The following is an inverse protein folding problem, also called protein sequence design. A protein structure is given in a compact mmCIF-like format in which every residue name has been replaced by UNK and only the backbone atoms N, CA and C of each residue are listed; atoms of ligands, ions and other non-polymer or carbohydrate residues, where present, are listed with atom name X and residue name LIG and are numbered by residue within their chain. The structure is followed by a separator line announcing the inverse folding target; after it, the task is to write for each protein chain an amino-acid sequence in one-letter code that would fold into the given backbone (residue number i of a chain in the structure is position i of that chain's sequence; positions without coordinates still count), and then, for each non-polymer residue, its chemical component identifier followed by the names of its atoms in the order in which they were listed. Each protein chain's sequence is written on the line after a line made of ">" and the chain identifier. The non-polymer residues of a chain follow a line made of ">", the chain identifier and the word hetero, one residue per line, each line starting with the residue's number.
data_IF_579176042608
#
_entry.id   IF_579176042608
#
_cell.length_a   1.000
_cell.length_b   1.000
_cell.length_c   1.000
_cell.angle_alpha   90.00
_cell.angle_beta   90.00
_cell.angle_gamma   90.00
#
_symmetry.space_group_name_H-M   'P 1'
#
loop_
_entity.id
_entity.type
_entity.pdbx_description
1 polymer ?
#
# COMPACT_ATOMS: atom_id res chain seq x y z
N UNK A 1 63.76 23.11 51.47
CA UNK A 1 62.32 23.03 51.45
C UNK A 1 62.03 22.61 49.93
N UNK A 2 61.93 21.27 49.45
CA UNK A 2 61.57 20.80 48.36
C UNK A 2 60.28 20.52 48.71
N UNK A 3 59.06 20.92 47.53
CA UNK A 3 58.07 19.99 47.56
C UNK A 3 56.79 21.35 46.94
N UNK A 4 57.19 21.68 45.31
CA UNK A 4 56.18 22.07 44.68
C UNK A 4 56.45 22.45 43.28
N UNK A 5 56.20 21.45 42.42
CA UNK A 5 56.08 20.97 41.51
C UNK A 5 55.25 19.96 40.75
N UNK A 6 54.11 19.55 41.50
CA UNK A 6 53.08 18.14 40.67
C UNK A 6 51.84 18.69 40.97
N UNK A 7 51.56 19.87 41.26
CA UNK A 7 50.14 19.96 40.92
C UNK A 7 49.53 20.65 39.75
N UNK A 8 50.20 20.86 38.60
CA UNK A 8 49.93 21.79 37.97
C UNK A 8 49.28 20.59 36.68
N UNK A 9 50.08 19.58 36.44
CA UNK A 9 50.22 18.18 35.86
C UNK A 9 48.92 17.39 35.48
N UNK A 10 47.87 17.08 36.55
CA UNK A 10 47.10 16.81 36.53
C UNK A 10 45.46 17.28 36.38
N UNK A 11 45.92 18.97 35.80
CA UNK A 11 44.86 19.40 35.35
C UNK A 11 44.70 20.07 33.57
N UNK A 12 45.65 20.19 33.07
CA UNK A 12 45.78 19.73 31.52
C UNK A 12 44.84 18.43 30.83
N UNK A 13 45.51 17.50 31.70
CA UNK A 13 44.54 16.03 31.49
C UNK A 13 42.89 15.92 31.26
N UNK A 14 42.55 16.44 32.00
CA UNK A 14 40.85 16.20 32.26
C UNK A 14 40.36 17.47 30.94
N UNK A 15 41.06 18.39 30.57
CA UNK A 15 40.16 19.62 29.63
C UNK A 15 40.58 19.22 28.16
N UNK A 16 41.22 17.75 27.95
CA UNK A 16 41.98 17.55 26.81
C UNK A 16 40.52 15.91 26.26
N UNK A 17 40.55 15.45 27.42
CA UNK A 17 39.39 14.62 27.39
C UNK A 17 37.74 15.24 27.28
N UNK A 18 37.56 16.62 27.90
CA UNK A 18 36.13 16.67 27.81
C UNK A 18 36.03 17.97 25.94
N UNK A 19 37.15 18.16 25.63
CA UNK A 19 36.96 18.45 23.68
C UNK A 19 36.97 17.65 22.98
N UNK A 20 37.10 15.88 23.03
CA UNK A 20 36.84 15.08 21.98
C UNK A 20 35.27 15.16 22.35
N UNK A 21 34.88 15.19 23.71
CA UNK A 21 33.78 14.09 23.54
C UNK A 21 32.48 15.36 23.01
N UNK A 22 32.44 16.29 22.77
CA UNK A 22 32.46 17.13 21.96
C UNK A 22 31.99 17.59 20.53
N UNK A 23 33.26 17.14 20.09
CA UNK A 23 33.30 16.67 18.52
C UNK A 23 32.89 15.67 17.97
N UNK A 24 32.60 14.69 18.54
CA UNK A 24 31.80 13.41 18.34
C UNK A 24 30.31 13.26 18.01
N UNK A 25 29.77 14.19 19.17
CA UNK A 25 28.23 14.73 19.45
C UNK A 25 27.55 15.66 17.96
N UNK A 26 28.91 16.44 18.29
CA UNK A 26 28.41 17.64 16.84
C UNK A 26 28.51 17.01 15.38
N UNK A 27 29.44 15.69 14.94
CA UNK A 27 28.87 15.32 14.04
C UNK A 27 27.58 14.40 13.98
N UNK A 28 27.06 13.76 14.72
CA UNK A 28 26.37 13.08 15.27
C UNK A 28 24.76 13.87 14.89
N UNK A 29 24.84 14.95 15.38
CA UNK A 29 23.61 16.07 15.40
C UNK A 29 23.83 16.08 13.67
N UNK A 30 24.87 16.89 13.64
CA UNK A 30 24.77 17.39 11.98
C UNK A 30 24.42 16.40 10.91
N UNK A 31 24.91 15.11 11.14
CA UNK A 31 24.35 13.93 10.22
C UNK A 31 23.15 13.39 10.47
N UNK A 32 23.01 12.97 11.58
CA UNK A 32 21.22 13.45 11.76
C UNK A 32 20.35 14.58 11.10
N UNK A 33 20.50 16.16 11.38
CA UNK A 33 19.70 17.11 10.46
C UNK A 33 20.06 17.15 8.98
N UNK A 34 21.56 16.71 8.67
CA UNK A 34 21.59 16.25 7.27
C UNK A 34 20.34 15.05 6.83
N UNK A 35 20.34 13.99 7.69
CA UNK A 35 19.17 12.82 7.24
C UNK A 35 17.82 13.67 6.90
N UNK A 36 17.73 14.09 8.18
CA UNK A 36 16.53 14.33 8.04
C UNK A 36 16.18 15.73 7.01
N UNK A 37 16.77 16.51 6.46
CA UNK A 37 16.72 17.66 5.65
C UNK A 37 16.55 16.41 4.06
N UNK A 38 17.51 15.69 3.84
CA UNK A 38 17.72 14.49 2.97
C UNK A 38 16.14 14.24 2.30
N UNK A 39 15.48 13.10 3.86
CA UNK A 39 14.36 12.80 3.96
C UNK A 39 13.24 13.80 3.39
N UNK A 40 13.03 15.24 3.34
CA UNK A 40 12.28 16.52 3.50
C UNK A 40 12.12 16.86 2.62
N UNK A 41 13.74 16.75 1.53
CA UNK A 41 13.83 17.49 0.33
C UNK A 41 13.11 16.16 -0.40
N UNK A 42 13.53 14.74 -0.65
CA UNK A 42 12.55 13.93 -1.04
C UNK A 42 11.50 13.80 -1.12
N UNK A 43 10.72 13.96 -0.22
CA UNK A 43 9.25 13.90 -0.19
C UNK A 43 8.66 15.17 -1.08
N UNK A 44 9.39 16.33 -1.40
CA UNK A 44 8.77 17.42 -1.94
C UNK A 44 8.94 16.93 -3.38
N UNK A 45 10.04 16.38 -3.89
CA UNK A 45 10.18 16.07 -4.93
C UNK A 45 9.27 14.77 -5.60
N UNK A 46 8.73 13.91 -4.56
CA UNK A 46 7.96 13.01 -4.77
C UNK A 46 6.64 13.32 -4.98
N UNK A 47 6.15 14.58 -4.25
CA UNK A 47 5.04 15.75 -4.24
C UNK A 47 4.77 16.26 -5.76
N UNK A 48 6.15 17.07 -5.84
CA UNK A 48 6.08 17.10 -7.34
C UNK A 48 5.99 16.13 -8.41
N UNK A 49 6.77 15.21 -8.34
CA UNK A 49 6.27 13.77 -9.28
C UNK A 49 4.84 13.68 -9.42
N UNK A 50 4.21 13.49 -8.15
CA UNK A 50 2.92 12.56 -7.70
C UNK A 50 2.32 13.83 -8.59
N UNK A 51 2.32 15.34 -8.39
CA UNK A 51 1.48 15.93 -9.31
C UNK A 51 1.67 16.16 -10.85
N UNK A 52 2.52 15.91 -11.38
CA UNK A 52 3.13 16.22 -12.89
C UNK A 52 2.05 14.38 -13.29
N UNK A 53 2.47 13.35 -12.45
CA UNK A 53 1.65 12.04 -13.19
C UNK A 53 0.43 12.32 -13.06
N UNK A 54 -0.13 13.15 -12.22
CA UNK A 54 -1.81 12.89 -11.94
C UNK A 54 -2.11 13.75 -13.42
N UNK A 55 -1.29 14.88 -13.57
CA UNK A 55 -1.60 15.73 -14.97
C UNK A 55 -1.28 14.78 -15.97
N UNK A 56 -0.45 13.72 -16.34
CA UNK A 56 -0.28 12.90 -17.47
C UNK A 56 -1.28 11.71 -17.22
N UNK A 57 -1.77 11.67 -16.13
CA UNK A 57 -2.80 10.34 -16.13
C UNK A 57 -3.87 10.82 -17.69
N UNK A 58 -4.60 9.28 -18.10
CA UNK A 58 -5.49 9.30 -19.09
C UNK A 58 -6.59 10.33 -18.52
N UNK A 59 -7.62 10.93 -19.56
CA UNK A 59 -8.91 11.71 -19.19
C UNK A 59 -10.00 10.71 -19.02
N UNK A 60 -10.28 9.94 -17.76
CA UNK A 60 -11.53 8.77 -18.28
C UNK A 60 -11.73 8.85 -16.95
N UNK A 61 -13.01 8.02 -16.98
CA UNK A 61 -13.64 7.83 -16.25
C UNK A 61 -13.01 6.50 -14.88
N UNK A 62 -13.08 6.68 -13.48
CA UNK A 62 -12.56 5.51 -12.99
C UNK A 62 -12.61 4.49 -13.30
N UNK A 63 -13.78 3.85 -13.36
CA UNK A 63 -14.02 2.28 -13.78
C UNK A 63 -12.95 2.13 -14.96
N UNK A 64 -12.90 2.87 -16.31
CA UNK A 64 -12.15 3.33 -17.55
C UNK A 64 -10.20 3.06 -17.05
N UNK A 65 -10.39 3.77 -16.00
CA UNK A 65 -9.12 4.32 -15.17
C UNK A 65 -7.94 2.83 -15.05
N UNK A 66 -8.92 2.16 -13.99
CA UNK A 66 -8.99 0.72 -13.66
C UNK A 66 -8.88 0.00 -14.69
N UNK A 67 -9.85 -0.54 -15.47
CA UNK A 67 -9.51 -1.12 -16.51
C UNK A 67 -8.34 -1.19 -17.31
N UNK A 68 -7.89 0.26 -17.58
CA UNK A 68 -6.38 0.62 -18.14
C UNK A 68 -4.91 -0.22 -17.01
N UNK A 69 -5.24 0.15 -16.46
CA UNK A 69 -4.20 -0.57 -15.05
C UNK A 69 -3.92 -2.20 -15.86
N UNK A 70 -4.49 -3.22 -16.27
CA UNK A 70 -4.36 -4.20 -16.82
C UNK A 70 -4.21 -4.42 -18.20
N UNK A 71 -3.96 -3.34 -18.76
CA UNK A 71 -3.57 -3.51 -19.88
C UNK A 71 -2.08 -2.85 -20.00
N UNK A 72 -1.23 -3.42 -21.64
CA UNK A 72 0.12 -2.71 -21.61
C UNK A 72 0.53 -1.11 -21.94
N UNK A 73 0.78 -0.65 -20.58
CA UNK A 73 1.01 0.48 -19.96
C UNK A 73 2.94 0.62 -19.87
N UNK A 74 3.13 1.60 -19.79
CA UNK A 74 4.38 2.29 -19.76
C UNK A 74 4.67 2.04 -18.01
N UNK A 75 5.86 2.05 -17.21
CA UNK A 75 5.48 2.47 -16.37
C UNK A 75 5.46 3.50 -15.73
N UNK A 76 5.44 4.97 -16.30
CA UNK A 76 5.09 5.80 -15.64
C UNK A 76 3.45 6.09 -16.23
N UNK A 77 3.05 5.85 -17.27
CA UNK A 77 1.92 6.03 -17.53
C UNK A 77 0.76 5.19 -16.76
N UNK A 78 1.21 3.98 -15.98
CA UNK A 78 0.76 2.93 -15.18
C UNK A 78 0.66 3.82 -14.12
N UNK A 79 1.84 4.31 -13.48
CA UNK A 79 2.10 5.35 -12.38
C UNK A 79 1.02 5.83 -12.09
N UNK A 80 0.83 6.67 -13.09
CA UNK A 80 -0.16 8.47 -14.01
C UNK A 80 -1.69 7.69 -13.36
N UNK A 81 -1.81 6.76 -14.05
CA UNK A 81 -3.58 6.42 -14.13
C UNK A 81 -3.77 5.57 -13.02
N UNK A 82 -2.93 5.47 -12.10
CA UNK A 82 -2.75 4.28 -10.96
C UNK A 82 -3.10 5.77 -9.99
N UNK A 83 -2.16 6.23 -9.70
CA UNK A 83 -2.49 7.96 -8.68
C UNK A 83 -3.99 8.52 -9.19
N UNK A 84 -4.23 8.51 -10.39
CA UNK A 84 -5.53 9.63 -10.46
C UNK A 84 -6.83 8.69 -10.19
N UNK A 85 -6.20 7.72 -10.32
CA UNK A 85 -7.61 6.59 -9.32
C UNK A 85 -7.78 6.54 -8.30
N UNK A 86 -6.55 6.32 -7.62
CA UNK A 86 -6.97 6.88 -6.23
C UNK A 86 -6.86 8.40 -5.79
N UNK A 87 -6.90 9.29 -6.31
CA UNK A 87 -7.25 10.53 -6.54
C UNK A 87 -9.10 10.42 -6.15
N UNK A 88 -9.39 10.12 -7.04
CA UNK A 88 -11.01 10.30 -7.86
C UNK A 88 -11.53 9.24 -6.93
N UNK A 89 -10.75 7.98 -6.27
CA UNK A 89 -11.92 7.26 -5.12
C UNK A 89 -11.49 7.42 -3.99
N UNK A 90 -10.34 8.03 -3.33
CA UNK A 90 -10.74 8.36 -2.14
C UNK A 90 -9.65 9.73 -2.14
N UNK A 91 -9.69 10.38 -2.34
CA UNK A 91 -8.83 11.53 -2.65
C UNK A 91 -7.44 11.93 -1.90
N UNK A 92 -6.89 9.95 -2.65
CA UNK A 92 -5.54 9.79 -2.07
C UNK A 92 -5.46 10.33 -0.46
N UNK A 93 -6.07 9.78 0.13
CA UNK A 93 -6.11 9.76 1.52
C UNK A 93 -6.33 7.61 1.83
N UNK A 94 -5.58 6.67 1.85
CA UNK A 94 -5.42 5.82 1.66
C UNK A 94 -5.62 5.28 2.82
N UNK A 95 -5.74 5.86 3.94
CA UNK A 95 -5.53 5.28 5.18
C UNK A 95 -7.06 5.23 6.15
N UNK A 96 -7.94 5.40 4.78
CA UNK A 96 -9.62 5.66 4.97
C UNK A 96 -10.47 5.08 3.83
N UNK A 97 -9.21 3.99 3.39
CA UNK A 97 -9.75 2.99 2.47
C UNK A 97 -11.28 2.57 2.44
N UNK A 98 -11.15 2.05 3.69
CA UNK A 98 -12.90 1.83 4.11
C UNK A 98 -14.23 2.53 3.43
N UNK A 99 -13.60 3.62 3.31
CA UNK A 99 -15.08 4.47 3.67
C UNK A 99 -15.41 4.77 2.04
N UNK A 100 -14.55 3.90 0.92
CA UNK A 100 -14.90 3.86 -0.48
C UNK A 100 -15.84 2.75 -0.80
N UNK A 101 -17.21 3.24 -0.76
CA UNK A 101 -18.39 2.32 -1.05
C UNK A 101 -18.68 2.35 -2.54
N UNK A 102 -19.07 1.69 -2.89
CA UNK A 102 -20.35 0.98 -4.09
C UNK A 102 -19.74 -0.15 -5.17
N UNK A 103 -20.22 -0.73 -6.31
CA UNK A 103 -20.40 -1.27 -7.16
C UNK A 103 -19.82 -0.48 -8.57
N UNK A 104 -19.09 -1.23 -9.87
CA UNK A 104 -19.09 -0.59 -10.82
C UNK A 104 -20.02 -1.34 -11.49
N UNK A 105 -21.14 -1.44 -11.92
CA UNK A 105 -22.08 -1.89 -12.76
C UNK A 105 -21.92 -2.10 -14.20
N UNK A 106 -22.19 -2.70 -15.17
CA UNK A 106 -23.21 -4.14 -14.49
C UNK A 106 -22.02 -5.49 -13.88
N UNK A 107 -21.02 -5.01 -14.34
CA UNK A 107 -19.97 -6.29 -13.77
C UNK A 107 -19.51 -6.79 -12.14
N UNK A 108 -20.05 -5.78 -11.00
CA UNK A 108 -20.04 -6.13 -9.64
C UNK A 108 -18.53 -5.80 -9.15
N UNK A 109 -18.09 -4.58 -9.49
CA UNK A 109 -16.60 -4.63 -9.21
C UNK A 109 -16.37 -3.41 -7.79
N UNK A 110 -16.65 -4.06 -6.82
CA UNK A 110 -15.98 -3.02 -5.78
C UNK A 110 -15.23 -2.49 -5.72
N UNK A 111 -15.65 -1.29 -5.60
CA UNK A 111 -14.89 0.12 -6.11
C UNK A 111 -13.08 0.30 -4.67
N UNK A 112 -13.98 -0.08 -3.79
CA UNK A 112 -12.53 -0.73 -2.62
C UNK A 112 -11.91 -1.78 -2.59
N UNK A 113 -11.81 -2.76 -3.78
CA UNK A 113 -10.88 -3.44 -4.49
C UNK A 113 -10.11 -2.61 -5.71
N UNK A 114 -10.91 -2.62 -6.27
CA UNK A 114 -10.65 -1.55 -7.57
C UNK A 114 -9.36 -0.49 -6.91
N UNK A 115 -9.78 0.06 -5.95
CA UNK A 115 -8.90 1.17 -5.05
C UNK A 115 -7.27 0.35 -4.93
N UNK A 116 -7.39 -0.79 -4.64
CA UNK A 116 -6.49 -1.40 -4.09
C UNK A 116 -5.51 -1.69 -5.25
N UNK A 117 -6.09 -2.37 -6.53
CA UNK A 117 -5.75 -2.50 -7.46
C UNK A 117 -4.59 -1.45 -7.99
N UNK A 118 -5.74 -0.41 -7.99
CA UNK A 118 -4.88 1.18 -8.46
C UNK A 118 -3.87 1.28 -7.52
N UNK A 119 -3.79 0.89 -5.69
CA UNK A 119 -2.94 1.30 -4.89
C UNK A 119 -1.33 0.59 -5.20
N UNK A 120 -1.79 -0.95 -5.39
CA UNK A 120 -0.80 -1.83 -5.78
C UNK A 120 -0.05 -1.41 -7.09
N UNK A 121 -0.83 -1.31 -8.23
CA UNK A 121 -0.19 -0.79 -9.67
C UNK A 121 0.48 0.27 -9.20
N UNK A 122 0.24 1.59 -8.69
CA UNK A 122 0.88 2.58 -8.21
C UNK A 122 2.19 2.21 -7.39
N UNK A 123 2.38 1.23 -6.72
CA UNK A 123 3.77 1.04 -6.01
C UNK A 123 4.31 0.04 -7.22
N UNK A 124 3.69 -1.08 -7.26
CA UNK A 124 4.84 -1.56 -8.33
C UNK A 124 5.18 -0.91 -9.51
N UNK A 125 4.42 0.14 -9.97
CA UNK A 125 4.97 0.84 -11.19
C UNK A 125 6.29 1.92 -11.08
N UNK A 126 5.55 2.49 -9.55
CA UNK A 126 6.70 3.95 -9.19
C UNK A 126 8.02 2.85 -8.91
N UNK A 127 7.91 1.65 -8.40
CA UNK A 127 9.11 1.09 -7.49
C UNK A 127 9.78 0.06 -8.67
N UNK A 128 9.70 0.54 -9.74
CA UNK A 128 10.40 0.26 -11.23
C UNK A 128 10.66 1.12 -12.18
N UNK A 129 10.31 2.34 -11.90
CA UNK A 129 10.97 3.59 -12.58
C UNK A 129 12.29 3.72 -11.94
N UNK A 130 13.06 4.81 -12.69
CA UNK A 130 14.43 4.67 -12.44
C UNK A 130 14.62 5.92 -11.77
N UNK A 131 13.73 6.97 -11.04
CA UNK A 131 13.50 7.82 -10.68
C UNK A 131 13.76 7.75 -9.27
N UNK A 132 14.75 8.30 -8.36
CA UNK A 132 14.66 8.17 -6.96
C UNK A 132 13.22 9.05 -6.34
N UNK A 133 13.12 10.11 -6.75
CA UNK A 133 11.37 10.44 -6.56
C UNK A 133 10.46 9.68 -6.86
N UNK A 134 10.22 8.66 -7.82
CA UNK A 134 9.65 7.51 -7.85
C UNK A 134 9.35 6.76 -6.47
N UNK A 135 10.45 6.28 -6.56
CA UNK A 135 10.89 5.55 -4.99
C UNK A 135 9.99 5.79 -3.89
N UNK A 136 10.45 7.25 -3.53
CA UNK A 136 9.93 8.14 -2.44
C UNK A 136 8.43 8.22 -2.21
N UNK A 137 8.09 8.47 -3.61
CA UNK A 137 6.45 8.18 -3.54
C UNK A 137 5.64 6.97 -3.43
N UNK A 138 6.31 6.14 -3.69
CA UNK A 138 5.65 4.34 -3.59
C UNK A 138 5.91 4.36 -2.07
N UNK A 139 6.73 4.88 -1.48
CA UNK A 139 7.41 4.71 0.14
C UNK A 139 5.91 5.67 0.65
N UNK A 140 5.85 6.83 0.16
CA UNK A 140 4.58 7.98 0.80
C UNK A 140 3.15 6.96 0.69
N UNK A 141 2.98 6.59 -0.32
CA UNK A 141 1.86 6.04 -0.46
C UNK A 141 1.52 4.44 0.40
N UNK A 142 2.82 3.84 0.67
CA UNK A 142 3.38 2.65 1.53
C UNK A 142 2.43 3.30 2.87
N UNK A 143 3.70 4.10 3.37
CA UNK A 143 3.01 5.02 4.68
C UNK A 143 2.08 5.63 5.19
N UNK A 144 0.96 5.49 3.70
CA UNK A 144 -0.17 6.17 4.17
C UNK A 144 -1.31 5.18 4.36
N UNK A 145 -1.36 3.84 3.25
CA UNK A 145 -2.21 3.06 3.90
C UNK A 145 -1.71 2.22 5.31
N UNK A 146 -0.67 2.23 5.22
CA UNK A 146 0.33 1.28 6.83
C UNK A 146 -0.57 2.19 8.13
N UNK A 147 -1.33 3.59 8.11
CA UNK A 147 -1.85 4.09 8.86
C UNK A 147 -3.41 3.19 9.59
N UNK A 148 -3.87 2.88 8.34
CA UNK A 148 -5.00 1.85 8.61
C UNK A 148 -4.54 0.36 9.17
N UNK A 149 -4.87 0.38 10.29
CA UNK A 149 -4.55 -1.82 11.03
C UNK A 149 -5.11 -2.34 10.27
N UNK A 150 -6.49 -2.57 9.43
CA UNK A 150 -6.95 -3.17 8.76
C UNK A 150 -6.17 -2.84 7.31
N UNK A 151 -6.01 -2.02 6.91
CA UNK A 151 -5.02 -1.89 5.83
C UNK A 151 -4.59 -2.54 5.50
N UNK A 152 -3.19 -2.47 6.54
CA UNK A 152 -2.37 -3.65 6.41
C UNK A 152 -2.49 -4.73 7.20
N UNK A 153 -3.43 -5.08 7.46
CA UNK A 153 -3.58 -7.10 7.76
C UNK A 153 -4.10 -7.30 6.34
N UNK A 154 -4.97 -6.65 5.82
CA UNK A 154 -5.76 -7.38 5.01
C UNK A 154 -4.93 -7.11 3.41
N UNK A 155 -4.46 -5.99 2.94
CA UNK A 155 -3.36 -5.78 1.98
C UNK A 155 -2.01 -5.74 1.99
N UNK A 156 -1.13 -5.73 3.03
CA UNK A 156 0.29 -4.96 3.24
C UNK A 156 0.73 -6.45 3.92
N UNK A 157 -0.14 -7.65 4.48
CA UNK A 157 0.49 -8.81 5.07
C UNK A 157 0.04 -9.79 4.07
N UNK A 158 -0.94 -9.61 3.73
CA UNK A 158 -1.36 -10.70 2.44
C UNK A 158 -1.62 -10.35 1.09
N UNK A 159 -0.17 -9.81 0.94
CA UNK A 159 -0.46 -8.67 -0.76
C UNK A 159 0.22 -9.90 -1.94
N UNK A 160 -0.28 -9.29 -2.83
CA UNK A 160 0.08 -10.08 -4.26
C UNK A 160 1.70 -10.61 -4.29
N UNK A 161 2.08 -11.05 -4.59
CA UNK A 161 3.67 -11.66 -4.92
C UNK A 161 4.31 -10.20 -5.67
N UNK A 162 3.70 -9.77 -6.77
CA UNK A 162 4.52 -8.82 -7.57
C UNK A 162 4.87 -7.63 -6.90
N UNK A 163 3.95 -7.00 -5.64
CA UNK A 163 4.08 -6.21 -4.14
C UNK A 163 5.25 -6.26 -3.40
N UNK A 164 5.01 -7.80 -3.20
CA UNK A 164 6.76 -8.08 -2.92
C UNK A 164 7.69 -7.68 -3.19
N UNK A 165 8.12 -8.04 -4.69
CA UNK A 165 9.05 -8.27 -5.53
C UNK A 165 9.09 -6.47 -5.73
N UNK A 166 8.29 -5.40 -5.69
CA UNK A 166 8.29 -4.46 -5.31
C UNK A 166 8.93 -3.55 -4.33
N UNK A 167 8.24 -4.25 -3.22
CA UNK A 167 9.40 -4.00 -1.84
C UNK A 167 10.64 -4.46 -1.46
N UNK A 168 10.84 -5.34 -2.28
CA UNK A 168 12.27 -5.86 -2.38
C UNK A 168 13.08 -5.07 -2.99
N UNK A 169 12.73 -4.39 -3.50
CA UNK A 169 13.26 -3.32 -4.99
C UNK A 169 13.49 -2.33 -4.44
N UNK A 170 12.54 -1.20 -3.77
CA UNK A 170 12.06 -0.12 -3.27
C UNK A 170 13.82 -0.53 -2.15
N UNK A 171 13.71 -1.52 -1.11
CA UNK A 171 14.81 -1.52 -0.42
C UNK A 171 16.37 -1.88 -0.80
N UNK A 172 16.14 -2.64 -1.65
CA UNK A 172 17.60 -2.76 -2.72
C UNK A 172 18.28 -0.84 -3.34
N UNK A 173 17.32 -0.07 -3.38
CA UNK A 173 16.93 0.96 -3.90
C UNK A 173 17.15 2.16 -2.51
N UNK A 174 17.92 1.91 -1.52
CA UNK A 174 18.19 2.82 -0.38
C UNK A 174 16.99 3.94 -0.06
N UNK A 175 15.61 2.99 -0.24
CA UNK A 175 14.73 3.80 0.30
C UNK A 175 14.35 2.86 1.87
N UNK A 176 13.94 3.85 2.71
CA UNK A 176 14.19 3.05 4.25
C UNK A 176 12.97 2.19 4.96
N UNK A 177 12.86 1.21 4.27
CA UNK A 177 12.26 -0.10 4.03
C UNK A 177 12.18 -0.63 5.03
N UNK A 178 11.65 -1.22 6.05
CA UNK A 178 11.97 -1.58 7.50
C UNK A 178 11.89 -3.30 7.00
N UNK A 179 12.69 -4.01 7.37
CA UNK A 179 13.01 -5.86 7.14
C UNK A 179 11.30 -6.40 7.81
N UNK A 180 10.72 -6.08 8.65
CA UNK A 180 9.60 -6.66 8.81
C UNK A 180 8.34 -6.38 7.58
N UNK A 181 8.56 -5.50 6.88
CA UNK A 181 7.70 -5.44 5.97
C UNK A 181 7.65 -6.10 4.97
N UNK A 182 8.96 -6.88 4.87
CA UNK A 182 8.89 -7.84 3.53
C UNK A 182 9.44 -9.35 3.80
N UNK A 183 8.88 -9.67 5.20
CA UNK A 183 8.59 -11.37 5.75
C UNK A 183 7.25 -11.15 5.52
N UNK A 184 6.55 -11.11 4.54
CA UNK A 184 5.14 -11.14 4.14
C UNK A 184 5.48 -12.86 3.07
N UNK A 185 3.78 -13.42 3.66
CA UNK A 185 3.75 -14.39 2.21
C UNK A 185 3.21 -14.34 1.06
N UNK A 186 3.69 -14.03 0.29
CA UNK A 186 2.28 -13.55 -1.12
C UNK A 186 0.80 -14.16 -0.96
N UNK A 187 0.13 -13.65 -1.61
CA UNK A 187 -1.17 -14.83 -1.55
C UNK A 187 -1.84 -13.75 -2.66
N UNK A 188 -2.59 -14.48 -3.66
CA UNK A 188 -3.52 -13.81 -4.88
C UNK A 188 -2.56 -13.09 -6.08
N UNK A 189 -2.84 -12.85 -6.51
CA UNK A 189 -2.78 -12.19 -8.04
C UNK A 189 -3.32 -10.51 -8.34
N UNK A 190 -2.18 -10.07 -9.25
CA UNK A 190 -2.84 -8.39 -9.66
C UNK A 190 -3.58 -9.07 -11.30
N UNK A 191 -4.68 -8.69 -11.67
CA UNK A 191 -5.82 -7.76 -10.49
C UNK A 191 -6.23 -8.32 -9.41
N UNK A 192 -6.60 -8.10 -8.03
CA UNK A 192 -7.19 -8.10 -7.09
C UNK A 192 -8.54 -8.42 -7.30
N UNK A 193 -9.42 -7.95 -8.20
CA UNK A 193 -10.59 -8.10 -9.00
C UNK A 193 -10.74 -8.47 -10.43
N UNK A 194 -11.10 -9.72 -10.61
CA UNK A 194 -10.85 -9.75 -11.96
C UNK A 194 -12.48 -9.47 -13.00
N UNK A 195 -13.54 -10.75 -12.30
CA UNK A 195 -14.95 -10.36 -12.52
C UNK A 195 -15.89 -11.24 -11.24
N UNK A 196 -17.20 -10.63 -11.56
CA UNK A 196 -18.25 -11.56 -11.27
C UNK A 196 -18.10 -13.29 -11.38
N UNK A 197 -17.82 -13.91 -10.93
CA UNK A 197 -17.92 -15.05 -11.58
C UNK A 197 -19.38 -15.86 -10.81
N UNK A 198 -20.72 -15.60 -10.35
CA UNK A 198 -21.75 -16.00 -10.15
C UNK A 198 -22.19 -15.93 -8.84
N UNK A 199 -23.17 -17.64 -8.34
CA UNK A 199 -23.45 -17.02 -7.34
C UNK A 199 -23.05 -18.95 -5.98
N UNK A 200 -22.89 -18.50 -5.04
CA UNK A 200 -21.95 -19.32 -4.02
C UNK A 200 -23.03 -19.67 -2.97
N UNK A 201 -22.87 -20.84 -1.69
CA UNK A 201 -23.31 -20.63 -1.11
C UNK A 201 -22.69 -20.39 0.49
N UNK A 202 -23.22 -19.69 1.15
CA UNK A 202 -22.29 -19.14 2.65
C UNK A 202 -21.44 -20.15 2.95
N UNK A 203 -21.83 -21.67 2.95
CA UNK A 203 -20.84 -22.53 3.60
C UNK A 203 -19.64 -22.66 2.60
N UNK A 204 -19.78 -22.61 1.46
CA UNK A 204 -18.97 -22.56 0.00
C UNK A 204 -17.93 -21.53 0.32
N UNK A 205 -18.40 -20.51 0.59
CA UNK A 205 -17.85 -19.41 0.88
C UNK A 205 -16.75 -19.21 1.96
N UNK A 206 -16.92 -20.01 3.23
CA UNK A 206 -16.21 -20.21 4.09
C UNK A 206 -15.40 -20.99 4.31
N UNK A 207 -15.88 -22.24 2.93
CA UNK A 207 -14.53 -23.62 3.20
C UNK A 207 -13.90 -23.33 2.06
N UNK A 208 -13.77 -22.46 1.28
CA UNK A 208 -12.87 -21.55 0.17
C UNK A 208 -11.94 -20.38 0.85
N UNK A 209 -12.36 -20.16 1.92
CA UNK A 209 -12.16 -18.74 2.96
C UNK A 209 -11.47 -17.66 2.29
N UNK A 210 -13.14 -17.07 1.68
CA UNK A 210 -13.63 -16.50 0.88
C UNK A 210 -13.44 -15.50 2.00
N UNK A 211 -13.17 -13.58 1.60
CA UNK A 211 -13.79 -12.57 2.18
C UNK A 211 -14.87 -12.05 2.30
N UNK A 212 -15.93 -12.13 3.21
CA UNK A 212 -17.17 -11.10 2.75
C UNK A 212 -17.20 -9.71 2.26
N UNK A 213 -17.93 -9.39 1.54
CA UNK A 213 -18.60 -7.91 1.01
C UNK A 213 -19.77 -7.74 1.54
N UNK A 214 -20.45 -6.48 2.46
CA UNK A 214 -21.34 -6.44 2.82
C UNK A 214 -22.01 -5.56 1.12
N UNK A 215 -23.61 -5.18 1.48
CA UNK A 215 -24.34 -4.78 0.21
C UNK A 215 -23.74 -3.56 -0.44
N UNK A 216 -22.66 -2.54 0.17
CA UNK A 216 -22.40 -1.65 -0.50
C UNK A 216 -20.58 -1.78 -0.90
N UNK A 217 -20.02 -2.90 -1.11
CA UNK A 217 -19.02 -3.67 -1.67
C UNK A 217 -17.80 -3.75 -0.61
N UNK A 218 -17.95 -3.46 0.86
CA UNK A 218 -16.78 -3.40 1.47
C UNK A 218 -16.64 -4.82 2.15
N UNK A 219 -14.92 -4.71 2.26
CA UNK A 219 -15.10 -6.18 3.60
C UNK A 219 -15.47 -5.83 5.09
N UNK A 220 -16.15 -6.84 4.98
CA UNK A 220 -16.96 -7.55 6.50
C UNK A 220 -16.60 -8.55 6.77
N UNK A 221 -17.48 -8.86 8.44
CA UNK A 221 -17.49 -10.05 8.90
C UNK A 221 -18.34 -11.15 8.44
N UNK A 222 -19.48 -10.79 7.85
CA UNK A 222 -20.28 -11.23 6.90
C UNK A 222 -21.12 -10.54 5.68
N UNK A 223 -21.74 -10.93 4.72
CA UNK A 223 -21.88 -9.93 3.56
C UNK A 223 -22.96 -10.31 2.66
N UNK A 224 -23.06 -9.99 1.78
CA UNK A 224 -24.17 -10.67 0.40
C UNK A 224 -23.20 -10.84 -0.57
N UNK A 225 -22.00 -10.44 -0.82
CA UNK A 225 -21.31 -11.31 -1.74
C UNK A 225 -19.64 -11.41 -1.02
N UNK A 226 -19.35 -12.32 -1.83
CA UNK A 226 -17.96 -12.88 -1.25
C UNK A 226 -16.77 -12.67 -2.43
N UNK A 227 -15.65 -12.23 -1.79
CA UNK A 227 -14.36 -12.06 -2.43
C UNK A 227 -13.59 -13.57 -2.45
N UNK A 228 -13.18 -14.14 -3.32
CA UNK A 228 -11.74 -15.08 -3.62
C UNK A 228 -10.47 -14.23 -4.22
N UNK A 229 -9.71 -14.11 -2.84
CA UNK A 229 -8.63 -12.99 -3.01
C UNK A 229 -7.58 -14.43 -3.80
N UNK A 230 -7.49 -15.54 -4.08
CA UNK A 230 -6.61 -16.30 -4.77
C UNK A 230 -7.30 -16.14 -5.96
N UNK A 231 -8.29 -16.02 -6.68
CA UNK A 231 -8.95 -16.36 -8.12
C UNK A 231 -9.27 -14.79 -8.86
N UNK A 232 -9.21 -13.41 -7.77
CA UNK A 232 -10.02 -12.55 -8.00
C UNK A 232 -11.42 -12.24 -8.25
N UNK A 233 -12.14 -13.49 -7.89
CA UNK A 233 -13.49 -14.10 -8.45
C UNK A 233 -14.35 -13.59 -7.36
N UNK A 234 -15.41 -12.29 -7.46
CA UNK A 234 -16.65 -11.76 -6.77
C UNK A 234 -18.07 -12.84 -7.16
N UNK A 235 -18.40 -13.06 -6.04
CA UNK A 235 -19.88 -13.70 -5.99
C UNK A 235 -21.02 -13.36 -5.16
N UNK A 236 -21.51 -13.61 -5.51
CA UNK A 236 -23.37 -13.52 -4.52
C UNK A 236 -23.28 -14.48 -4.03
N UNK A 237 -23.80 -14.45 -2.82
CA UNK A 237 -24.23 -15.28 -1.67
C UNK A 237 -25.70 -15.37 -1.50
N UNK A 238 -25.94 -16.76 -1.97
CA UNK A 238 -27.30 -17.23 -2.10
C UNK A 238 -28.14 -17.06 -0.70
N UNK A 239 -29.16 -15.86 -0.93
CA UNK A 239 -29.76 -16.27 0.36
C UNK A 239 -30.57 -17.27 0.65
N UNK A 240 -30.44 -17.68 2.18
CA UNK A 240 -31.20 -18.87 2.25
C UNK A 240 -32.50 -18.62 2.04
N UNK A 241 -32.85 -18.59 0.56
CA UNK A 241 -34.39 -19.52 0.56
C UNK A 241 -34.93 -19.91 0.66
N UNK A 242 -35.35 -20.57 1.79
CA UNK A 242 -36.28 -22.01 2.01
C UNK A 242 -36.95 -22.60 0.78
N UNK A 243 -36.41 -23.90 1.11
CA UNK A 243 -36.61 -24.75 -0.05
C UNK A 243 -38.08 -24.80 -1.18
N UNK A 244 -37.59 -24.47 -2.11
CA UNK A 244 -38.33 -24.34 -3.31
C UNK A 244 -38.88 -26.17 -3.58
N UNK A 245 -40.11 -26.49 -2.87
CA UNK A 245 -39.94 -27.87 -2.76
C UNK A 245 -41.03 -27.53 -3.75
N UNK A 246 -40.69 -28.12 -4.75
CA UNK A 246 -41.00 -28.72 -6.03
C UNK A 246 -42.34 -29.88 -5.62
N UNK A 247 -43.46 -29.27 -5.82
CA UNK A 247 -44.64 -29.56 -5.62
C UNK A 247 -44.99 -30.45 -6.67
N UNK A 248 -44.86 -32.04 -7.21
CA UNK A 248 -44.94 -32.52 -8.61
C UNK A 248 -46.69 -31.93 -8.73
N UNK A 249 -47.68 -31.35 -9.34
CA UNK A 249 -48.95 -31.28 -9.49
C UNK A 249 -48.75 -32.41 -10.63
N UNK A 250 -49.29 -33.88 -10.47
CA UNK A 250 -49.71 -34.57 -11.58
C UNK A 250 -51.27 -34.23 -11.78
N UNK A 251 -51.74 -33.85 -12.91
CA UNK A 251 -52.86 -34.05 -13.68
C UNK A 251 -52.81 -35.42 -13.74
#
# INVERSE_FOLDING_TARGET
>A
MRKLKWKYLWAMSVVIVFCTVQIAGATEWEDLVQSYSLEKSMFREAEQLKQDLIREAHVLEPELLWRSLSTPLSLRQKAANSLSLLMMLCDGHLERWESVEGFWYPHIIPRSLALMDGFYSAVVSLSYMPDTSAHWLAFSLLKNLRQSSRGKLLFLEEAPQAYIEALRYLQKSHIPVPDYWIDIKGRGHLPLVRRFEGVVSYGQALSRNMFFLDAVGRLAANGVYAWDRETGGIYEIARWNHRRIFFPWND
#
